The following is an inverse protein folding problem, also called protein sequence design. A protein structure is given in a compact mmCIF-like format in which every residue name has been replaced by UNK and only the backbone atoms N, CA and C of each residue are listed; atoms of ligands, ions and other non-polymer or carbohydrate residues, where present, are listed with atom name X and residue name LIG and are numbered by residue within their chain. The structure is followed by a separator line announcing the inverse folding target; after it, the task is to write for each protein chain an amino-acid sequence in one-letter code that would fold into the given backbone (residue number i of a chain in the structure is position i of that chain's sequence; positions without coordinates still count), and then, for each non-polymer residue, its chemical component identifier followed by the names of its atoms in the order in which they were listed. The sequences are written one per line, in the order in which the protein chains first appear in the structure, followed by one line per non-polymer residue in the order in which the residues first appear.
data_IF_885999283329
#
_entry.id   IF_885999283329
#
_cell.length_a   1.000
_cell.length_b   1.000
_cell.length_c   1.000
_cell.angle_alpha   90.00
_cell.angle_beta   90.00
_cell.angle_gamma   90.00
#
_symmetry.space_group_name_H-M   'P 1'
#
loop_
_entity.id
_entity.type
_entity.pdbx_description
1 polymer ?
#
# COMPACT_ATOMS: atom_id res chain seq x y z
N UNK A 1 12.98 -7.02 6.26
CA UNK A 1 12.00 -8.10 5.89
C UNK A 1 11.66 -7.72 4.75
N UNK A 2 10.41 -8.84 4.44
CA UNK A 2 9.47 -7.79 3.15
C UNK A 2 8.94 -7.00 3.47
N UNK A 3 8.21 -6.69 2.72
CA UNK A 3 7.39 -4.58 2.70
C UNK A 3 5.96 -5.51 3.24
N UNK A 4 5.42 -5.11 4.19
CA UNK A 4 3.42 -5.42 4.94
C UNK A 4 2.93 -4.52 4.55
N UNK A 5 1.78 -5.02 4.11
CA UNK A 5 0.23 -4.33 4.00
C UNK A 5 -0.27 -4.93 5.02
N UNK A 6 -1.27 -3.86 6.03
CA UNK A 6 -2.43 -4.50 6.33
C UNK A 6 -3.66 -3.86 6.38
N UNK A 7 -4.86 -4.80 6.21
CA UNK A 7 -5.80 -4.07 6.15
C UNK A 7 -7.08 -4.34 6.80
N UNK A 8 -7.61 -3.39 7.35
CA UNK A 8 -8.43 -3.93 8.17
C UNK A 8 -10.27 -2.92 7.25
N UNK A 9 -11.10 -4.07 7.10
CA UNK A 9 -12.57 -3.38 6.38
C UNK A 9 -13.28 -3.02 7.47
N UNK A 10 -13.97 -1.92 7.31
CA UNK A 10 -15.03 -1.10 7.79
C UNK A 10 -16.21 -2.43 7.85
N UNK A 11 -16.22 -2.74 9.12
CA UNK A 11 -17.50 -3.62 9.92
C UNK A 11 -18.07 -3.19 10.40
N UNK A 12 -17.83 -1.79 11.02
CA UNK A 12 -18.80 -0.52 11.62
C UNK A 12 -18.54 0.17 12.52
N UNK A 13 -18.73 1.69 12.95
CA UNK A 13 -18.56 2.67 13.83
C UNK A 13 -17.78 2.17 15.25
N UNK A 14 -18.54 1.17 15.79
CA UNK A 14 -18.14 0.57 16.96
C UNK A 14 -17.85 -0.63 16.87
N UNK A 15 -17.20 -1.09 15.65
CA UNK A 15 -16.59 -2.55 15.08
C UNK A 15 -14.98 -2.31 15.05
N UNK A 16 -14.83 -1.87 13.33
CA UNK A 16 -14.24 -1.45 13.14
C UNK A 16 -14.37 -0.47 12.07
N UNK A 17 -13.47 0.89 12.25
CA UNK A 17 -13.70 2.20 11.10
C UNK A 17 -13.04 1.56 9.76
N UNK A 18 -12.12 0.78 9.52
CA UNK A 18 -11.11 0.75 8.18
C UNK A 18 -10.16 0.91 8.29
N UNK A 19 -9.38 0.32 8.47
CA UNK A 19 -7.93 0.97 8.21
C UNK A 19 -6.75 0.30 7.09
N UNK A 20 -5.90 1.10 6.84
CA UNK A 20 -4.78 0.59 5.90
C UNK A 20 -3.45 1.01 6.80
N UNK A 21 -2.54 0.47 6.67
CA UNK A 21 -1.25 0.72 7.03
C UNK A 21 0.21 -0.53 6.84
N UNK A 22 1.09 0.35 6.74
CA UNK A 22 2.11 -0.72 5.81
C UNK A 22 3.42 -0.23 6.61
N UNK A 23 4.05 -1.85 6.85
CA UNK A 23 5.68 -1.42 7.24
C UNK A 23 6.43 -2.37 6.56
N UNK A 24 7.97 -1.28 6.61
CA UNK A 24 8.76 -1.59 5.68
C UNK A 24 9.55 -2.44 6.08
N UNK A 25 10.63 -3.07 5.82
CA UNK A 25 11.91 -3.67 5.79
C UNK A 25 12.63 -3.60 7.02
N UNK A 26 12.75 -2.18 7.10
CA UNK A 26 13.18 -1.63 8.63
C UNK A 26 13.30 -1.77 9.21
N UNK A 27 11.68 -1.70 9.62
CA UNK A 27 10.72 -1.84 11.12
C UNK A 27 9.74 -0.59 11.10
N UNK A 28 10.38 0.06 9.90
CA UNK A 28 9.56 1.75 9.58
C UNK A 28 7.79 1.39 9.35
N UNK A 29 7.27 1.60 10.26
CA UNK A 29 5.58 1.61 10.07
C UNK A 29 4.89 3.20 9.90
N UNK A 30 4.48 2.68 8.66
CA UNK A 30 3.50 3.80 7.97
C UNK A 30 2.20 3.90 7.83
N UNK A 31 0.97 4.26 9.44
CA UNK A 31 -0.01 4.46 9.57
C UNK A 31 -0.34 6.02 10.21
N UNK A 32 -1.89 6.14 9.72
CA UNK A 32 -2.24 7.51 9.84
C UNK A 32 -3.61 7.60 10.32
N UNK A 33 -3.61 7.52 11.99
CA UNK A 33 -4.74 8.20 12.70
C UNK A 33 -5.07 9.56 12.80
N UNK A 34 -5.82 9.91 13.09
CA UNK A 34 -6.53 10.85 13.10
C UNK A 34 -6.27 11.45 15.62
N UNK A 35 -5.40 12.35 15.68
CA UNK A 35 -4.77 11.79 17.52
C UNK A 35 -6.27 12.29 18.33
N UNK A 36 -7.48 12.67 18.13
CA UNK A 36 -8.19 13.47 19.14
C UNK A 36 -9.08 12.13 19.46
N UNK A 37 -9.41 11.19 19.11
CA UNK A 37 -10.35 9.74 19.26
C UNK A 37 -11.76 10.09 19.38
N UNK A 38 -11.81 11.92 19.51
CA UNK A 38 -12.99 12.45 19.94
C UNK A 38 -13.53 12.75 18.19
N UNK A 39 -12.76 12.91 17.41
CA UNK A 39 -13.40 13.09 15.78
C UNK A 39 -14.13 12.07 15.67
N UNK A 40 -14.07 10.45 16.27
CA UNK A 40 -14.96 9.76 16.06
C UNK A 40 -16.62 10.04 16.15
N UNK A 41 -16.69 11.18 16.68
CA UNK A 41 -17.73 11.43 17.62
C UNK A 41 -18.72 12.66 16.78
N UNK A 42 -18.04 13.48 16.27
CA UNK A 42 -17.87 14.60 15.48
C UNK A 42 -17.80 14.69 13.89
N UNK A 43 -18.37 13.78 13.40
CA UNK A 43 -18.90 13.69 11.65
C UNK A 43 -20.15 14.55 11.34
N UNK A 44 -20.06 15.55 12.25
CA UNK A 44 -20.95 16.89 11.54
C UNK A 44 -20.14 17.33 10.64
N UNK A 45 -19.77 17.17 9.61
CA UNK A 45 -19.31 17.34 7.71
C UNK A 45 -18.17 18.06 7.51
N UNK A 46 -17.22 18.56 8.67
CA UNK A 46 -16.56 19.22 7.83
C UNK A 46 -15.08 18.69 8.22
N UNK A 47 -13.75 18.43 7.61
CA UNK A 47 -12.59 18.13 7.50
C UNK A 47 -12.40 18.36 9.16
N UNK A 48 -12.31 17.13 9.77
CA UNK A 48 -10.83 16.85 10.89
C UNK A 48 -9.49 17.26 10.98
N UNK A 49 -9.33 18.46 10.63
CA UNK A 49 -7.29 18.40 10.80
C UNK A 49 -6.92 17.67 11.85
N UNK A 50 -6.48 16.57 11.45
CA UNK A 50 -5.64 16.41 12.98
C UNK A 50 -4.00 15.75 12.58
N UNK A 51 -3.29 16.28 13.37
CA UNK A 51 -1.87 15.69 13.28
C UNK A 51 -1.57 14.58 13.10
N UNK A 52 -0.81 13.88 12.19
CA UNK A 52 -0.36 12.84 12.25
C UNK A 52 0.29 12.39 13.85
N UNK A 53 -0.36 10.89 14.76
CA UNK A 53 0.62 10.59 15.84
C UNK A 53 1.68 9.75 15.16
N UNK A 54 2.68 10.86 15.28
CA UNK A 54 4.30 10.30 14.58
C UNK A 54 4.53 9.09 15.81
N UNK A 55 4.73 7.88 15.22
CA UNK A 55 5.40 6.95 15.85
C UNK A 55 4.46 5.69 16.49
N UNK A 56 3.28 5.48 15.28
CA UNK A 56 2.48 4.30 15.02
C UNK A 56 3.23 3.14 14.91
N UNK A 57 3.33 1.77 16.02
CA UNK A 57 3.12 0.85 15.85
C UNK A 57 2.29 -0.44 14.75
N UNK A 58 2.21 -1.38 14.11
CA UNK A 58 1.58 -2.02 14.22
C UNK A 58 0.35 -2.39 15.65
N UNK A 59 1.45 -2.67 16.84
CA UNK A 59 0.43 -2.64 18.18
C UNK A 59 -0.95 -1.81 18.26
N UNK A 60 -0.25 -0.40 17.95
CA UNK A 60 -0.74 0.83 18.22
C UNK A 60 -1.97 1.05 17.53
N UNK A 61 -1.86 0.58 15.40
CA UNK A 61 -3.11 -0.16 15.08
C UNK A 61 -3.99 -0.57 15.09
N UNK A 62 -3.56 -2.13 15.90
CA UNK A 62 -4.31 -3.10 16.57
C UNK A 62 -5.64 -2.25 17.62
N UNK A 63 -4.74 -1.60 18.72
CA UNK A 63 -5.42 -1.46 19.74
C UNK A 63 -6.58 -0.17 19.39
N UNK A 64 -6.28 0.55 18.35
CA UNK A 64 -6.91 1.48 17.64
C UNK A 64 -8.25 1.24 16.87
N UNK A 65 -8.01 -0.09 16.00
CA UNK A 65 -8.88 -0.87 15.70
C UNK A 65 -9.77 -1.75 16.75
N UNK A 66 -9.98 -1.39 18.04
CA UNK A 66 -10.56 -2.12 19.18
C UNK A 66 -10.23 -3.48 19.60
N UNK A 67 -8.32 -3.73 19.80
CA UNK A 67 -7.74 -5.15 19.26
C UNK A 67 -8.06 -5.89 18.42
N UNK A 68 -8.88 -5.39 17.24
CA UNK A 68 -8.61 -6.69 16.11
C UNK A 68 -7.26 -6.34 15.33
N UNK A 69 -7.20 -7.60 14.91
CA UNK A 69 -5.90 -8.51 13.85
C UNK A 69 -5.99 -7.74 12.71
N UNK A 70 -5.88 -7.38 11.86
CA UNK A 70 -5.92 -7.72 10.29
C UNK A 70 -6.68 -8.19 9.49
N UNK A 71 -7.44 -7.95 8.94
CA UNK A 71 -8.39 -8.61 8.40
C UNK A 71 -7.79 -9.54 7.38
N UNK A 72 -6.52 -8.84 6.44
CA UNK A 72 -5.81 -9.10 5.39
C UNK A 72 -4.28 -8.40 5.31
N UNK A 73 -3.75 -9.17 5.82
CA UNK A 73 -1.87 -9.41 5.75
C UNK A 73 -1.28 -9.51 4.23
N UNK A 74 -1.04 -8.75 3.37
CA UNK A 74 -0.39 -8.52 1.84
C UNK A 74 1.19 -8.14 2.46
N UNK A 75 1.65 -9.49 1.45
CA UNK A 75 3.70 -9.44 1.53
C UNK A 75 4.25 -9.28 0.14
N UNK A 76 4.63 -8.26 0.18
CA UNK A 76 5.33 -7.65 -1.17
C UNK A 76 6.59 -8.46 -1.12
N UNK A 77 6.71 -8.69 -2.42
CA UNK A 77 8.41 -9.41 -2.58
C UNK A 77 9.48 -8.11 -2.74
N UNK A 78 10.41 -8.87 -1.69
CA UNK A 78 11.48 -7.77 -2.08
C UNK A 78 12.28 -7.14 -2.84
N UNK A 79 13.10 -6.06 -3.29
CA UNK A 79 13.28 -5.58 -4.23
C UNK A 79 12.99 -4.82 -5.61
N UNK A 80 11.46 -5.02 -5.35
CA UNK A 80 10.82 -4.48 -6.87
C UNK A 80 9.77 -2.74 -5.74
N UNK A 81 9.96 -2.61 -4.74
CA UNK A 81 9.50 -1.38 -3.87
C UNK A 81 10.74 -0.64 -3.83
N UNK A 82 11.26 0.17 -3.88
CA UNK A 82 12.46 1.68 -3.53
C UNK A 82 11.61 2.02 -2.11
N UNK A 83 12.02 1.27 -1.10
CA UNK A 83 11.46 1.38 0.01
C UNK A 83 12.20 3.16 0.89
N UNK A 84 13.30 3.55 0.39
CA UNK A 84 14.06 4.62 0.33
C UNK A 84 13.33 5.96 0.26
N UNK A 85 12.79 5.22 -1.28
CA UNK A 85 12.24 6.83 -1.48
C UNK A 85 10.71 6.41 -1.14
N UNK A 86 10.11 5.66 -0.38
CA UNK A 86 8.69 5.92 0.78
C UNK A 86 9.03 6.49 1.67
N UNK A 87 10.82 6.31 2.32
CA UNK A 87 11.42 7.08 3.74
C UNK A 87 11.24 8.33 3.50
N UNK A 88 12.29 8.98 2.30
CA UNK A 88 12.21 10.42 1.84
C UNK A 88 11.43 11.32 1.60
N UNK A 89 9.84 10.12 1.27
CA UNK A 89 8.18 11.24 0.64
C UNK A 89 7.46 10.88 2.28
N UNK A 90 7.93 9.96 3.07
CA UNK A 90 6.99 10.03 4.16
C UNK A 90 7.52 11.09 5.07
N UNK A 91 8.91 11.02 5.45
CA UNK A 91 9.35 12.34 6.84
C UNK A 91 8.76 13.50 6.27
N UNK A 92 8.96 14.26 5.12
CA UNK A 92 7.84 15.86 5.29
C UNK A 92 6.29 15.75 5.62
N UNK A 93 5.68 14.50 4.46
CA UNK A 93 4.57 14.01 4.15
C UNK A 93 3.91 13.96 5.79
N UNK A 94 4.27 13.25 6.37
CA UNK A 94 4.36 13.43 7.95
C UNK A 94 3.97 14.05 8.67
N UNK A 95 4.74 15.15 8.46
CA UNK A 95 4.40 16.83 9.50
C UNK A 95 4.20 17.55 8.83
N UNK A 96 3.83 17.75 7.28
CA UNK A 96 3.45 18.90 6.26
C UNK A 96 1.50 18.56 6.38
N UNK A 97 1.61 17.49 6.07
CA UNK A 97 0.05 17.15 5.48
C UNK A 97 -0.59 17.52 6.90
N UNK A 98 -2.48 17.86 6.69
CA UNK A 98 -3.22 17.55 7.76
C UNK A 98 -4.18 16.58 7.42
N UNK A 99 -4.44 15.29 8.31
CA UNK A 99 -5.76 14.24 7.73
C UNK A 99 -7.07 14.84 7.43
N UNK A 100 -7.35 14.32 6.89
CA UNK A 100 -8.76 14.47 5.69
C UNK A 100 -9.47 13.18 5.60
N UNK A 101 -10.74 12.42 6.09
CA UNK A 101 -11.13 11.37 6.00
C UNK A 101 -11.98 10.65 4.68
N UNK A 102 -12.08 12.30 3.83
CA UNK A 102 -12.56 12.09 2.30
C UNK A 102 -10.99 11.83 1.32
N UNK A 103 -10.33 12.73 1.86
CA UNK A 103 -9.55 13.05 0.60
C UNK A 103 -7.60 12.21 1.38
N UNK A 104 -7.91 12.06 2.44
CA UNK A 104 -6.41 11.77 2.92
C UNK A 104 -6.55 11.28 4.34
N UNK A 105 -7.15 10.17 4.34
CA UNK A 105 -7.10 9.07 4.76
C UNK A 105 -6.35 8.05 5.09
N UNK A 106 -6.25 6.72 5.96
CA UNK A 106 -4.79 6.05 5.86
C UNK A 106 -4.60 4.91 4.98
N UNK A 107 -5.95 4.52 3.93
CA UNK A 107 -5.93 4.16 2.62
C UNK A 107 -5.31 4.92 1.50
N UNK A 108 -5.21 6.13 1.27
CA UNK A 108 -4.64 7.05 0.31
C UNK A 108 -3.12 6.98 1.20
N UNK A 109 -2.89 7.28 2.08
CA UNK A 109 -1.64 7.21 2.73
C UNK A 109 -0.68 5.84 2.19
N UNK A 110 -1.24 5.03 2.25
CA UNK A 110 -0.25 3.32 1.92
C UNK A 110 -0.62 3.75 0.58
N UNK A 111 -1.21 4.06 -0.54
CA UNK A 111 -1.36 4.03 -1.81
C UNK A 111 -0.09 5.16 -2.63
N UNK A 112 -0.26 6.03 -1.58
CA UNK A 112 0.30 7.07 -1.86
C UNK A 112 2.40 6.70 -1.79
N UNK A 113 2.19 6.34 -0.79
CA UNK A 113 3.62 5.67 -0.01
C UNK A 113 4.23 4.65 -1.02
N UNK A 114 3.34 3.16 -1.97
CA UNK A 114 3.66 2.49 -2.76
C UNK A 114 4.06 3.48 -4.62
N UNK A 115 3.18 4.23 -4.50
CA UNK A 115 3.32 4.87 -5.40
C UNK A 115 4.79 5.68 -5.42
N UNK A 116 4.79 6.32 -3.96
CA UNK A 116 6.25 6.82 -3.97
C UNK A 116 7.68 5.95 -4.05
N UNK A 117 7.21 4.23 -3.91
CA UNK A 117 8.17 3.27 -4.17
C UNK A 117 8.13 2.95 -5.49
N UNK A 118 7.50 3.63 -6.34
CA UNK A 118 7.41 2.98 -7.86
C UNK A 118 6.95 2.04 -8.21
N UNK A 119 5.26 1.79 -7.05
CA UNK A 119 4.84 0.81 -7.93
C UNK A 119 3.46 1.00 -8.64
N UNK A 120 3.34 1.83 -9.04
CA UNK A 120 2.91 2.09 -11.06
C UNK A 120 3.36 1.50 -11.74
N UNK A 121 4.93 1.73 -11.28
CA UNK A 121 5.61 1.41 -12.56
C UNK A 121 5.42 -0.10 -12.65
N UNK A 122 5.01 -1.32 -12.34
CA UNK A 122 4.62 -2.63 -12.69
C UNK A 122 3.36 -2.72 -13.62
N UNK A 123 2.56 -1.62 -13.25
CA UNK A 123 0.80 -1.87 -14.13
C UNK A 123 1.05 -1.39 -15.60
N UNK A 124 0.27 -1.92 -16.60
CA UNK A 124 -0.54 -1.45 -17.69
C UNK A 124 -0.88 0.00 -17.71
N UNK A 125 0.01 0.96 -18.79
CA UNK A 125 -0.64 2.40 -18.41
C UNK A 125 -2.50 2.55 -18.52
N UNK A 126 -3.40 1.35 -19.25
CA UNK A 126 -4.43 1.72 -18.99
C UNK A 126 -5.08 1.51 -17.62
N UNK A 127 -4.44 0.50 -16.54
CA UNK A 127 -4.35 0.23 -15.23
C UNK A 127 -4.01 1.61 -14.64
N UNK A 128 -2.74 2.27 -14.40
CA UNK A 128 -2.25 3.55 -13.96
C UNK A 128 -3.46 4.33 -13.82
N UNK A 129 -3.75 4.61 -15.09
CA UNK A 129 -5.05 5.83 -15.01
C UNK A 129 -6.26 5.65 -14.72
N UNK A 130 -6.67 4.30 -14.29
CA UNK A 130 -7.68 3.91 -13.12
C UNK A 130 -7.57 4.14 -11.60
N UNK A 131 -6.03 4.03 -11.38
CA UNK A 131 -5.90 4.30 -10.04
C UNK A 131 -5.38 5.99 -9.78
N UNK A 132 -4.80 6.65 -10.65
CA UNK A 132 -4.91 7.95 -11.01
C UNK A 132 -6.05 8.62 -10.70
N UNK A 133 -7.31 7.89 -10.82
CA UNK A 133 -8.72 8.76 -11.25
C UNK A 133 -9.48 8.19 -9.62
N UNK A 134 -8.90 7.59 -8.95
CA UNK A 134 -9.75 7.26 -7.82
C UNK A 134 -9.69 8.14 -6.98
N UNK A 135 -11.19 9.01 -6.70
CA UNK A 135 -11.28 9.75 -5.71
C UNK A 135 -11.15 9.34 -4.29
N UNK A 136 -11.38 8.95 -3.62
CA UNK A 136 -11.20 8.04 -2.07
C UNK A 136 -10.83 6.20 -1.90
N UNK A 137 -9.85 6.64 -1.71
CA UNK A 137 -8.87 5.47 -1.41
C UNK A 137 -9.76 4.67 -0.12
N UNK A 138 -10.19 3.61 0.09
CA UNK A 138 -10.49 2.52 1.24
C UNK A 138 -9.86 1.48 1.41
N UNK A 139 -9.95 0.94 2.95
CA UNK A 139 -9.39 -0.13 2.82
C UNK A 139 -9.38 -1.19 1.48
N UNK A 140 -10.63 -1.59 0.81
CA UNK A 140 -10.93 -2.31 0.17
C UNK A 140 -10.28 -2.26 -1.32
N UNK A 141 -10.10 -0.96 -1.25
CA UNK A 141 -9.30 -0.44 -2.88
C UNK A 141 -7.74 -0.51 -2.27
N UNK A 142 -7.17 -0.48 -1.18
CA UNK A 142 -5.85 -0.27 -1.52
C UNK A 142 -5.61 -2.03 -1.20
N UNK A 143 -6.44 -3.13 -0.55
CA UNK A 143 -6.69 -4.56 -0.96
C UNK A 143 -6.19 -5.02 -2.56
N UNK A 144 -7.26 -4.38 -3.34
CA UNK A 144 -7.47 -4.73 -4.40
C UNK A 144 -5.65 -4.24 -5.11
N UNK A 145 -5.61 -3.26 -5.03
CA UNK A 145 -4.07 -2.58 -5.72
C UNK A 145 -3.41 -3.04 -4.87
N UNK A 146 -2.70 -3.75 -4.01
CA UNK A 146 -1.45 -4.06 -3.27
C UNK A 146 -1.45 -5.61 -3.86
N UNK A 147 -3.22 -6.46 -3.59
CA UNK A 147 -3.34 -8.08 -4.67
C UNK A 147 -2.85 -7.81 -6.05
N UNK A 148 -3.38 -6.59 -6.72
CA UNK A 148 -2.88 -6.77 -8.51
C UNK A 148 -1.82 -6.41 -8.33
N UNK A 149 -0.90 -5.53 -7.78
CA UNK A 149 0.78 -5.02 -7.27
C UNK A 149 1.78 -7.25 -7.35
N UNK A 150 1.31 -7.23 -6.42
CA UNK A 150 1.80 -8.66 -6.16
C UNK A 150 1.83 -9.40 -7.65
N UNK A 151 0.37 -9.85 -8.28
CA UNK A 151 0.30 -10.32 -9.22
C UNK A 151 1.39 -10.35 -10.49
N UNK A 152 1.18 -8.55 -10.58
CA UNK A 152 2.20 -7.96 -11.71
C UNK A 152 3.53 -8.33 -11.18
N UNK A 153 4.34 -8.12 -10.08
CA UNK A 153 5.02 -8.54 -9.87
C UNK A 153 5.78 -9.86 -9.64
N UNK A 154 4.77 -11.32 -9.97
CA UNK A 154 5.28 -12.27 -9.62
C UNK A 154 4.78 -12.95 -10.75
N UNK A 155 4.18 -12.55 -11.68
CA UNK A 155 3.51 -12.43 -12.99
C UNK A 155 4.76 -11.99 -14.05
N UNK A 156 5.60 -11.28 -13.64
CA UNK A 156 7.16 -11.25 -15.01
C UNK A 156 8.28 -12.06 -14.32
N UNK A 157 8.09 -13.18 -13.23
CA UNK A 157 9.08 -14.49 -13.14
C UNK A 157 9.14 -15.20 -14.01
N UNK A 158 8.18 -15.35 -15.13
CA UNK A 158 8.12 -16.52 -16.58
C UNK A 158 9.63 -16.31 -17.28
N UNK A 159 10.63 -16.99 -17.05
CA UNK A 159 12.11 -16.92 -17.90
C UNK A 159 11.80 -16.90 -19.36
N UNK A 160 12.08 -15.59 -20.36
CA UNK A 160 12.13 -15.97 -21.26
C UNK A 160 13.25 -17.28 -22.14
N UNK A 161 12.62 -18.27 -21.99
CA UNK A 161 13.57 -19.36 -22.55
C UNK A 161 14.32 -19.03 -23.43
N UNK A 162 15.66 -18.92 -23.82
CA UNK A 162 16.26 -18.99 -25.59
C UNK A 162 15.48 -19.93 -26.36
N UNK A 163 14.26 -20.00 -27.29
CA UNK A 163 14.71 -20.96 -28.33
C UNK A 163 16.01 -20.45 -28.94
N UNK A 164 16.79 -21.34 -28.58
CA UNK A 164 18.09 -21.70 -29.59
C UNK A 164 17.72 -22.02 -30.64
N UNK A 165 17.62 -20.99 -31.57
CA UNK A 165 17.35 -20.84 -33.82
C UNK A 165 18.56 -21.16 -33.66
N UNK A 166 19.32 -22.36 -34.52
CA UNK A 166 20.47 -22.51 -35.23
C UNK A 166 19.85 -23.62 -36.15
N UNK A 167 19.95 -23.19 -36.89
CA UNK A 167 19.68 -23.89 -37.94
C UNK A 167 20.54 -24.70 -38.95
N UNK A 168 20.83 -26.40 -39.22
CA UNK A 168 21.17 -26.99 -39.96
C UNK A 168 22.87 -26.38 -40.77
N UNK A 169 23.41 -27.04 -40.40
CA UNK A 169 24.63 -27.40 -41.80
C UNK A 169 24.52 -28.98 -41.82
N UNK A 170 24.92 -29.62 -43.02
CA UNK A 170 25.01 -30.89 -43.41
C UNK A 170 26.30 -31.84 -43.31
N UNK A 171 26.64 -32.92 -43.13
CA UNK A 171 27.71 -34.05 -43.09
C UNK A 171 27.08 -35.30 -43.59
N UNK A 172 27.12 -35.62 -44.55
CA UNK A 172 27.07 -36.83 -45.04
C UNK A 172 28.48 -37.48 -45.49
N UNK A 173 28.57 -38.67 -45.66
CA UNK A 173 29.97 -39.59 -45.67
C UNK A 173 30.90 -39.55 -43.98
N UNK A 174 31.08 -40.57 -43.92
CA UNK A 174 31.51 -42.13 -44.36
C UNK A 174 30.97 -43.23 -44.02
#
# INVERSE_FOLDING_TARGET
MPIKVYIWNFQGKREAWGHASMSLSDGTHISWWPSDGNERKSFKGNAVKAPSEHCMTLDDDINSEYGTEPDVTHTIPTGYINEEAIKIWWQPFSKEENWRVLDQNCSTVVYKALCAGSALSFFPASEKRQYESVSIWTPKSVDKFVQRLIECITGQEEPTSPKQGLGNFAGLMS
#
